data_IF_548304921476
#
_entry.id   IF_548304921476
#
_cell.length_a   1.000
_cell.length_b   1.000
_cell.length_c   1.000
_cell.angle_alpha   90.00
_cell.angle_beta   90.00
_cell.angle_gamma   90.00
#
_symmetry.space_group_name_H-M   'P 1'
#
loop_
_entity.id
_entity.type
_entity.pdbx_description
1 polymer ?
#
# COMPACT_ATOMS: atom_id res chain seq x y z
N UNK A 1 -5.67 -16.68 -11.67
CA UNK A 1 -5.00 -16.77 -10.79
C UNK A 1 -4.40 -15.46 -9.98
N UNK A 2 -4.53 -14.63 -8.66
CA UNK A 2 -4.19 -13.58 -8.27
C UNK A 2 -3.00 -14.11 -7.34
N UNK A 3 -1.99 -13.88 -8.09
CA UNK A 3 -0.53 -14.04 -7.26
C UNK A 3 -0.48 -12.48 -6.24
N UNK A 4 -0.14 -12.43 -4.77
CA UNK A 4 0.35 -11.99 -4.21
C UNK A 4 1.60 -11.38 -4.46
N UNK A 5 1.69 -10.25 -5.00
CA UNK A 5 3.27 -9.74 -5.13
C UNK A 5 3.26 -9.13 -4.17
N UNK A 6 4.90 -9.11 -3.69
CA UNK A 6 5.52 -8.85 -2.87
C UNK A 6 5.16 -7.48 -2.34
N UNK A 7 4.80 -7.31 -1.38
CA UNK A 7 4.49 -5.43 -0.38
C UNK A 7 6.15 -5.41 -0.19
N UNK A 8 6.82 -5.31 -0.49
CA UNK A 8 8.38 -4.78 0.58
C UNK A 8 8.93 -3.88 -0.14
N UNK A 9 8.56 -3.56 -1.26
CA UNK A 9 9.45 -2.43 -2.15
C UNK A 9 8.31 -1.68 -3.41
N UNK A 10 8.41 -0.12 -2.86
CA UNK A 10 7.97 0.89 -3.55
C UNK A 10 9.01 1.29 -4.45
N UNK A 11 8.55 1.42 -5.91
CA UNK A 11 8.78 2.77 -6.84
C UNK A 11 8.49 3.94 -7.11
N UNK A 12 8.99 4.93 -6.25
CA UNK A 12 8.52 6.32 -7.16
C UNK A 12 9.03 7.25 -7.35
N UNK A 13 8.91 7.62 -9.22
CA UNK A 13 9.68 8.12 -9.92
C UNK A 13 9.76 9.71 -9.60
N UNK A 14 10.51 10.03 -9.27
CA UNK A 14 10.13 12.05 -8.91
C UNK A 14 10.07 12.83 -10.15
N UNK A 15 8.91 13.07 -9.71
CA UNK A 15 7.65 13.96 -10.16
C UNK A 15 7.58 14.75 -9.43
N UNK A 16 6.96 16.05 -9.95
CA UNK A 16 5.63 17.06 -9.27
C UNK A 16 4.63 16.20 -8.76
N UNK A 17 3.79 15.78 -9.60
CA UNK A 17 3.04 14.72 -9.27
C UNK A 17 2.99 13.57 -8.30
N UNK A 18 4.31 12.70 -7.92
CA UNK A 18 4.51 12.20 -6.98
C UNK A 18 4.93 12.46 -5.86
N UNK A 19 5.67 13.63 -6.14
CA UNK A 19 5.86 14.26 -4.77
C UNK A 19 4.99 14.85 -4.32
N UNK A 20 4.04 15.33 -4.68
CA UNK A 20 2.72 16.02 -3.98
C UNK A 20 2.18 14.29 -2.73
N UNK A 21 1.88 13.58 -3.96
CA UNK A 21 1.38 12.36 -2.90
C UNK A 21 2.53 11.91 -1.92
N UNK A 22 3.39 11.84 -2.03
CA UNK A 22 4.85 11.11 -1.13
C UNK A 22 5.16 11.63 0.13
N UNK A 23 4.28 13.06 -0.20
CA UNK A 23 4.49 14.29 0.97
C UNK A 23 3.06 13.84 2.27
N UNK A 24 2.11 13.39 1.08
CA UNK A 24 1.54 12.72 2.45
C UNK A 24 2.00 11.39 2.99
N UNK A 25 2.61 10.57 2.36
CA UNK A 25 2.90 9.28 2.63
C UNK A 25 3.32 9.74 3.73
N UNK A 26 4.60 10.52 3.52
CA UNK A 26 5.88 10.60 4.93
C UNK A 26 5.17 11.24 5.88
N UNK A 27 4.31 12.14 5.71
CA UNK A 27 3.21 12.95 6.54
C UNK A 27 2.77 11.96 7.99
N UNK A 28 2.00 11.38 6.86
CA UNK A 28 1.11 9.51 7.95
C UNK A 28 2.15 8.89 8.45
N UNK A 29 3.22 8.52 8.27
CA UNK A 29 4.63 7.89 8.62
C UNK A 29 4.85 8.77 9.94
N UNK A 30 4.86 10.17 10.15
CA UNK A 30 5.30 10.75 11.26
C UNK A 30 4.50 11.35 12.31
N UNK A 31 3.08 10.48 11.34
CA UNK A 31 1.62 10.55 13.08
C UNK A 31 1.24 8.96 13.16
N UNK A 32 1.36 9.07 14.58
CA UNK A 32 0.74 7.63 15.93
C UNK A 32 -0.53 7.61 15.43
N UNK A 33 -1.38 8.25 14.68
CA UNK A 33 -3.20 7.94 14.32
C UNK A 33 -2.88 7.85 13.01
N UNK A 34 -2.25 7.47 12.18
CA UNK A 34 -1.99 6.87 10.86
C UNK A 34 -1.28 5.85 10.78
N UNK A 35 -0.34 5.36 11.73
CA UNK A 35 0.63 4.07 11.73
C UNK A 35 0.23 3.01 12.32
N UNK A 36 -0.53 3.97 13.71
CA UNK A 36 -1.23 2.87 14.79
C UNK A 36 -2.12 3.21 15.09
N UNK A 37 -3.40 3.52 13.90
CA UNK A 37 -4.43 3.67 14.66
C UNK A 37 -5.60 2.64 15.40
N UNK A 38 -6.72 3.11 15.99
CA UNK A 38 -7.33 2.28 17.63
C UNK A 38 -7.43 0.98 16.79
N UNK A 39 -7.35 0.25 17.63
CA UNK A 39 -7.26 -1.55 16.82
C UNK A 39 -6.07 -1.79 16.26
N UNK A 40 -5.16 -0.96 15.86
CA UNK A 40 -3.90 -1.69 15.49
C UNK A 40 -3.42 -3.04 15.85
N UNK A 41 -3.20 -3.85 14.97
CA UNK A 41 -2.60 -4.99 15.47
C UNK A 41 -0.86 -4.88 14.94
N UNK A 42 -0.21 -4.75 15.78
CA UNK A 42 1.53 -4.71 15.71
C UNK A 42 1.97 -6.21 15.78
N UNK A 43 1.32 -7.16 15.76
CA UNK A 43 2.13 -8.70 15.65
C UNK A 43 1.26 -9.06 14.40
N UNK A 44 1.62 -9.49 13.66
CA UNK A 44 0.89 -10.71 12.57
C UNK A 44 1.27 -11.93 12.71
N UNK A 45 0.06 -12.72 12.79
CA UNK A 45 -0.10 -14.31 12.90
C UNK A 45 0.44 -14.58 11.65
N UNK A 46 0.99 -15.19 11.18
CA UNK A 46 1.35 -15.86 10.10
C UNK A 46 0.82 -17.46 10.40
N UNK A 47 -0.37 -18.14 9.70
CA UNK A 47 -0.68 -19.50 9.37
C UNK A 47 0.96 -20.27 8.59
N UNK A 48 0.46 -21.91 8.35
CA UNK A 48 1.12 -22.58 7.85
C UNK A 48 1.66 -22.62 6.68
N UNK A 49 0.94 -21.52 5.90
CA UNK A 49 0.25 -21.34 4.67
C UNK A 49 0.66 -19.95 4.59
N UNK A 50 2.12 -19.02 4.53
CA UNK A 50 2.22 -17.57 4.80
C UNK A 50 2.21 -16.82 3.66
N UNK A 51 1.75 -17.27 3.01
CA UNK A 51 1.21 -16.38 1.51
C UNK A 51 -0.48 -16.46 0.88
N UNK A 52 -1.28 -18.00 1.10
CA UNK A 52 -2.31 -17.70 1.24
C UNK A 52 -3.35 -17.44 2.32
N UNK A 53 -2.45 -17.37 3.45
CA UNK A 53 -3.35 -17.09 4.41
C UNK A 53 -3.18 -15.62 5.20
N UNK A 54 -4.36 -15.24 5.31
CA UNK A 54 -4.48 -13.21 5.94
C UNK A 54 -3.30 -13.67 7.19
N UNK A 55 -2.46 -13.03 7.61
CA UNK A 55 -1.79 -12.79 8.51
C UNK A 55 -2.49 -11.96 9.89
N UNK A 56 -3.70 -11.67 9.72
CA UNK A 56 -4.44 -10.99 11.18
C UNK A 56 -4.09 -9.86 11.47
N UNK A 57 -3.26 -9.04 10.51
CA UNK A 57 -2.43 -8.02 10.30
C UNK A 57 -2.21 -7.63 9.20
N UNK A 58 -2.47 -5.69 9.18
CA UNK A 58 -2.44 -4.93 8.23
C UNK A 58 -1.04 -4.16 8.30
N UNK A 59 -0.26 -4.08 7.13
CA UNK A 59 1.02 -3.02 6.88
C UNK A 59 0.31 -1.47 6.65
N UNK A 60 0.06 -1.03 7.60
CA UNK A 60 -0.80 0.61 7.63
C UNK A 60 0.52 1.75 6.45
N UNK A 61 1.39 1.38 6.84
CA UNK A 61 2.45 2.29 5.63
C UNK A 61 2.11 1.76 4.32
N UNK A 62 1.98 0.25 4.02
CA UNK A 62 1.66 0.23 2.30
C UNK A 62 -0.24 0.50 2.51
N UNK A 63 -1.01 0.71 3.65
CA UNK A 63 -2.24 0.79 3.29
C UNK A 63 -2.56 2.41 2.78
N UNK A 64 -1.71 3.22 3.74
CA UNK A 64 -2.12 4.54 3.29
C UNK A 64 -1.86 4.69 2.07
N UNK A 65 -1.06 4.29 1.08
CA UNK A 65 -0.96 4.42 -0.40
C UNK A 65 -2.27 4.56 -1.18
N UNK A 66 -2.90 3.21 -0.82
CA UNK A 66 -4.13 3.02 -1.32
C UNK A 66 -5.23 4.01 -1.25
N UNK A 67 -4.96 4.41 0.06
CA UNK A 67 -6.06 5.83 0.71
C UNK A 67 -5.71 6.75 -0.36
N UNK A 68 -4.58 7.37 -0.22
CA UNK A 68 -3.91 8.72 -1.14
C UNK A 68 -3.95 8.51 -2.80
N UNK A 69 -4.16 7.25 -3.12
CA UNK A 69 -4.51 7.23 -4.50
C UNK A 69 -6.10 7.17 -4.72
N UNK A 70 -7.00 6.78 -4.03
CA UNK A 70 -8.03 7.29 -3.86
C UNK A 70 -8.43 8.39 -3.80
N UNK A 71 -8.26 9.05 -2.43
CA UNK A 71 -8.28 10.49 -2.67
C UNK A 71 -8.07 11.32 -3.85
N UNK A 72 -6.89 11.04 -4.36
CA UNK A 72 -6.16 11.92 -5.41
C UNK A 72 -6.96 10.94 -6.98
N UNK A 73 -7.38 10.06 -7.82
CA UNK A 73 -7.99 9.21 -8.61
C UNK A 73 -9.44 9.16 -8.20
N UNK A 74 -9.97 9.54 -7.40
CA UNK A 74 -11.69 8.78 -7.59
C UNK A 74 -12.03 7.46 -7.89
N UNK A 75 -11.18 6.63 -8.42
CA UNK A 75 -11.32 5.22 -9.22
C UNK A 75 -10.38 4.43 -8.76
N UNK A 76 -10.94 2.98 -8.24
CA UNK A 76 -9.85 1.95 -7.61
C UNK A 76 -9.31 1.67 -9.15
N UNK A 77 -10.10 1.69 -10.59
CA UNK A 77 -9.72 0.87 -11.53
C UNK A 77 -8.34 1.53 -12.08
N UNK A 78 -7.91 2.42 -11.52
CA UNK A 78 -6.68 3.33 -12.00
C UNK A 78 -5.31 3.12 -11.28
N UNK A 79 -5.55 2.09 -9.91
CA UNK A 79 -4.37 1.61 -9.54
C UNK A 79 -3.96 0.08 -9.99
N UNK A 80 -4.28 0.00 -10.97
CA UNK A 80 -3.93 -1.05 -11.50
C UNK A 80 -3.53 -1.03 -12.94
N UNK A 81 -1.96 -1.46 -12.83
CA UNK A 81 -1.11 -1.61 -13.85
C UNK A 81 -1.87 -2.69 -15.08
N UNK A 82 -2.03 -2.48 -16.42
CA UNK A 82 -2.06 -3.12 -17.17
C UNK A 82 -0.94 -3.64 -17.39
N UNK A 83 -0.68 -4.95 -17.08
CA UNK A 83 0.51 -6.06 -17.46
C UNK A 83 0.95 -6.09 -18.39
N UNK A 84 0.37 -5.88 -19.56
CA UNK A 84 0.27 -6.09 -21.19
C UNK A 84 0.90 -4.55 -21.71
N UNK A 85 1.05 -3.52 -20.83
CA UNK A 85 1.99 -2.62 -21.38
C UNK A 85 3.26 -2.42 -20.93
N UNK A 86 4.09 -3.75 -20.20
CA UNK A 86 5.07 -3.91 -19.75
C UNK A 86 5.94 -5.48 -20.52
N UNK A 87 5.08 -6.26 -21.33
CA UNK A 87 5.56 -7.35 -21.89
C UNK A 87 5.35 -7.03 -23.25
N UNK A 88 5.74 -5.66 -23.92
CA UNK A 88 6.22 -5.59 -24.92
C UNK A 88 7.80 -5.76 -25.69
#
# INVERSE_FOLDING_TARGET
>A
MTEQVDAGKIHIPRTEHTLQIFKWYVLCALDEECMNPPGAQIYCNFGPNRYETFANCFRFDQSVLNLLLLNQFQDHHKYFIKLNNYLG
#
